data_IF_010344555296
#
_entry.id   IF_010344555296
#
_cell.length_a   1.000
_cell.length_b   1.000
_cell.length_c   1.000
_cell.angle_alpha   90.00
_cell.angle_beta   90.00
_cell.angle_gamma   90.00
#
_symmetry.space_group_name_H-M   'P 1'
#
loop_
_entity.id
_entity.type
_entity.pdbx_description
1 polymer ?
#
# COMPACT_ATOMS: atom_id res chain seq x y z
N UNK A 1 -2.33 -31.64 22.86
CA UNK A 1 -3.91 -31.39 23.60
C UNK A 1 -3.84 -31.03 24.56
N UNK A 2 -4.15 -29.82 25.09
CA UNK A 2 -5.75 -28.69 24.05
C UNK A 2 -4.91 -27.54 24.18
N UNK A 3 -4.50 -26.75 23.77
CA UNK A 3 -4.00 -24.80 23.83
C UNK A 3 -4.77 -24.30 23.59
N UNK A 4 -5.13 -23.16 24.74
CA UNK A 4 -6.12 -22.39 24.70
C UNK A 4 -6.06 -21.39 24.11
N UNK A 5 -7.23 -21.01 23.18
CA UNK A 5 -7.23 -20.21 22.16
C UNK A 5 -7.60 -18.57 22.82
N UNK A 6 -6.99 -17.53 23.11
CA UNK A 6 -7.17 -16.26 22.99
C UNK A 6 -8.53 -15.59 21.91
N UNK A 7 -9.92 -15.63 22.69
CA UNK A 7 -10.71 -14.47 21.48
C UNK A 7 -10.94 -13.23 21.93
N UNK A 8 -9.95 -12.11 20.88
CA UNK A 8 -10.30 -11.24 20.43
C UNK A 8 -12.08 -10.60 19.94
N UNK A 9 -12.92 -9.98 20.95
CA UNK A 9 -13.65 -9.56 20.14
C UNK A 9 -13.78 -8.04 20.67
N UNK A 10 -13.38 -7.17 19.83
CA UNK A 10 -14.93 -6.85 18.65
C UNK A 10 -15.50 -5.41 19.17
N UNK A 11 -14.85 -4.14 18.27
CA UNK A 11 -15.63 -3.57 18.45
C UNK A 11 -16.92 -2.89 18.52
N UNK A 12 -17.68 -2.54 19.66
CA UNK A 12 -19.45 -1.90 19.34
C UNK A 12 -18.43 0.24 20.00
N UNK A 13 -19.14 0.70 19.30
CA UNK A 13 -19.27 2.06 19.71
C UNK A 13 -20.55 2.04 19.69
N UNK A 14 -21.09 2.58 20.99
CA UNK A 14 -22.27 3.21 21.69
C UNK A 14 -21.60 4.93 20.93
N UNK A 15 -22.52 5.42 20.45
CA UNK A 15 -22.99 7.03 20.70
C UNK A 15 -23.97 7.05 22.13
N UNK A 16 -23.47 8.17 22.99
CA UNK A 16 -24.01 8.42 23.81
C UNK A 16 -24.07 9.69 24.18
N UNK A 17 -25.58 10.52 23.99
CA UNK A 17 -25.15 12.24 23.87
C UNK A 17 -24.07 12.95 25.18
N UNK A 18 -23.44 14.04 24.27
CA UNK A 18 -23.53 15.11 25.65
C UNK A 18 -24.64 16.57 24.99
N UNK A 19 -25.82 16.83 25.38
CA UNK A 19 -26.35 17.81 25.41
C UNK A 19 -25.70 18.49 26.29
N UNK A 20 -25.01 20.05 25.59
CA UNK A 20 -24.36 21.44 26.41
C UNK A 20 -24.80 22.44 25.34
N UNK A 21 -26.02 22.90 25.42
CA UNK A 21 -26.16 24.17 25.28
C UNK A 21 -26.04 25.60 26.18
N UNK A 22 -24.63 25.80 26.01
CA UNK A 22 -24.77 27.02 27.04
C UNK A 22 -25.16 28.11 26.23
N UNK A 23 -26.18 28.86 26.95
CA UNK A 23 -26.01 30.90 27.32
C UNK A 23 -25.84 31.42 26.00
N UNK A 24 -27.06 31.53 24.86
CA UNK A 24 -27.14 33.15 24.15
C UNK A 24 -27.49 34.06 25.25
N UNK A 25 -26.01 35.03 25.24
CA UNK A 25 -25.93 36.49 25.81
C UNK A 25 -25.53 36.85 24.67
N UNK A 26 -26.56 38.20 23.87
CA UNK A 26 -26.20 39.13 22.69
C UNK A 26 -26.77 40.37 24.02
N UNK A 27 -25.73 41.30 23.35
CA UNK A 27 -25.63 42.66 23.60
C UNK A 27 -26.42 43.50 22.61
N UNK A 28 -28.09 43.71 22.27
CA UNK A 28 -27.90 44.75 21.30
C UNK A 28 -27.99 45.94 21.59
N UNK A 29 -27.52 46.72 21.88
CA UNK A 29 -27.94 48.40 22.36
C UNK A 29 -27.86 48.98 20.90
N UNK A 30 -29.25 49.56 20.65
CA UNK A 30 -29.66 50.16 19.21
C UNK A 30 -30.51 51.93 19.45
N UNK A 31 -29.34 53.00 19.56
CA UNK A 31 -30.14 54.15 19.45
C UNK A 31 -31.29 54.15 19.63
N UNK A 32 -31.52 55.07 20.88
CA UNK A 32 -32.49 56.08 20.55
C UNK A 32 -32.65 57.08 20.16
N UNK A 33 -33.86 57.01 19.22
CA UNK A 33 -34.11 58.28 18.65
C UNK A 33 -34.75 59.11 19.20
N UNK A 34 -33.72 60.42 19.54
CA UNK A 34 -34.49 61.88 19.89
C UNK A 34 -34.94 62.44 19.40
N UNK A 35 -36.80 62.22 19.44
CA UNK A 35 -37.73 63.62 18.56
C UNK A 35 -37.65 64.76 19.69
N UNK A 36 -37.15 65.99 19.09
CA UNK A 36 -37.30 66.69 19.59
C UNK A 36 -38.16 67.52 19.28
N UNK A 37 -39.44 67.52 20.35
CA UNK A 37 -40.65 68.02 20.36
C UNK A 37 -40.67 70.02 20.81
N UNK A 38 -40.51 70.43 20.32
CA UNK A 38 -40.68 72.22 20.58
C UNK A 38 -42.15 72.28 21.20
N UNK A 39 -42.28 72.95 22.64
CA UNK A 39 -43.50 73.37 23.57
C UNK A 39 -43.44 74.58 23.56
N UNK A 40 -44.88 74.87 22.47
CA UNK A 40 -44.98 76.15 22.55
C UNK A 40 -45.69 76.86 23.47
N UNK A 41 -44.77 77.68 24.53
CA UNK A 41 -45.00 78.19 25.62
C UNK A 41 -45.51 79.54 25.10
N UNK A 42 -47.08 80.27 25.51
CA UNK A 42 -47.81 80.90 25.11
C UNK A 42 -47.43 82.49 25.97
N UNK A 43 -48.07 83.68 25.81
CA UNK A 43 -47.53 85.13 26.20
C UNK A 43 -48.53 85.49 27.46
N UNK A 44 -47.50 85.83 27.59
CA UNK A 44 -47.92 87.18 28.74
C UNK A 44 -48.06 88.47 28.53
N UNK A 45 -49.41 89.34 28.66
CA UNK A 45 -49.29 90.40 28.76
C UNK A 45 -48.96 91.68 29.62
N UNK A 46 -49.15 92.81 29.28
CA UNK A 46 -48.21 93.65 29.09
C UNK A 46 -47.95 94.81 30.62
N UNK A 47 -46.88 95.79 31.10
CA UNK A 47 -46.07 96.52 32.17
C UNK A 47 -47.05 97.50 32.58
N UNK A 48 -46.69 98.21 33.73
CA UNK A 48 -46.81 99.29 34.49
C UNK A 48 -45.34 99.86 34.20
N UNK A 49 -45.27 101.17 34.03
CA UNK A 49 -44.00 101.93 33.69
C UNK A 49 -43.05 102.57 35.02
N UNK A 50 -42.14 102.71 34.85
CA UNK A 50 -41.68 103.80 35.35
C UNK A 50 -40.08 103.99 35.41
N UNK A 51 -39.68 105.15 34.61
CA UNK A 51 -38.17 105.64 35.29
C UNK A 51 -37.03 106.24 34.05
N UNK A 52 -36.40 107.38 34.10
CA UNK A 52 -35.91 108.22 32.98
C UNK A 52 -33.99 107.51 33.26
N UNK A 53 -33.51 107.51 32.31
CA UNK A 53 -31.91 107.73 31.86
C UNK A 53 -30.83 107.69 32.90
N UNK A 54 -29.75 107.65 32.16
CA UNK A 54 -29.31 108.46 31.00
C UNK A 54 -28.24 107.41 30.22
N UNK A 55 -27.99 108.17 28.99
CA UNK A 55 -26.61 108.13 28.73
C UNK A 55 -26.15 106.49 27.70
N UNK A 56 -26.37 106.40 26.25
CA UNK A 56 -25.67 105.99 25.43
C UNK A 56 -24.37 105.66 25.35
N UNK A 57 -23.86 104.29 25.01
CA UNK A 57 -22.89 104.27 24.20
C UNK A 57 -23.68 102.69 23.43
N UNK A 58 -24.03 103.06 21.75
CA UNK A 58 -24.45 102.27 21.14
C UNK A 58 -22.86 101.19 20.87
N UNK A 59 -23.00 99.58 21.29
CA UNK A 59 -21.89 99.31 20.79
C UNK A 59 -21.64 99.24 19.29
N UNK A 60 -20.25 98.97 18.49
CA UNK A 60 -20.01 100.05 17.36
C UNK A 60 -21.57 98.45 16.25
N UNK A 61 -22.17 99.14 15.67
CA UNK A 61 -22.31 98.18 14.27
C UNK A 61 -21.33 98.02 13.96
N UNK A 62 -21.39 96.55 14.19
CA UNK A 62 -20.47 95.57 13.47
C UNK A 62 -21.19 95.60 11.93
N UNK A 63 -20.27 95.69 10.90
CA UNK A 63 -21.14 95.34 9.06
C UNK A 63 -21.88 94.16 9.61
N UNK A 64 -23.07 94.23 8.67
CA UNK A 64 -23.45 92.87 8.25
C UNK A 64 -23.04 91.29 8.81
N UNK A 65 -22.05 91.58 8.17
CA UNK A 65 -20.86 90.75 7.89
C UNK A 65 -19.45 90.10 8.82
N UNK A 66 -19.41 91.03 9.77
CA UNK A 66 -18.37 91.22 10.48
C UNK A 66 -18.53 90.23 11.37
N UNK A 67 -17.25 89.28 11.62
CA UNK A 67 -17.42 88.24 12.44
C UNK A 67 -17.12 89.02 14.06
N UNK A 68 -17.86 88.09 15.17
CA UNK A 68 -17.62 88.45 16.72
C UNK A 68 -16.01 88.66 17.30
N UNK A 69 -15.18 89.34 18.29
CA UNK A 69 -14.14 88.59 18.02
C UNK A 69 -13.76 87.22 18.77
N UNK A 70 -14.97 87.24 19.28
CA UNK A 70 -14.70 85.82 19.93
C UNK A 70 -15.06 84.67 19.24
N UNK A 71 -15.88 84.71 18.01
CA UNK A 71 -16.00 83.65 16.90
C UNK A 71 -14.74 83.63 16.05
N UNK A 72 -13.87 85.46 16.02
CA UNK A 72 -12.37 85.24 15.55
C UNK A 72 -11.06 84.13 16.16
N UNK A 73 -11.24 84.27 17.45
CA UNK A 73 -10.59 83.32 18.35
C UNK A 73 -10.67 82.05 18.32
N UNK A 74 -12.36 81.94 17.62
CA UNK A 74 -12.50 80.25 17.85
C UNK A 74 -11.91 80.05 16.49
N UNK A 75 -11.97 80.72 15.22
CA UNK A 75 -11.60 80.08 14.36
C UNK A 75 -9.72 79.91 14.05
N UNK A 76 -9.65 80.67 14.59
CA UNK A 76 -7.44 80.77 15.05
C UNK A 76 -7.58 79.68 15.30
N UNK A 77 -7.64 78.95 16.53
CA UNK A 77 -7.92 77.93 17.61
C UNK A 77 -7.95 77.02 16.36
N UNK A 78 -9.14 76.40 15.95
CA UNK A 78 -9.77 75.41 15.32
C UNK A 78 -8.66 75.32 14.08
N UNK A 79 -8.15 76.60 13.26
CA UNK A 79 -7.17 76.18 11.92
C UNK A 79 -5.76 75.94 12.54
N UNK A 80 -5.77 76.09 13.87
CA UNK A 80 -4.08 76.05 14.35
C UNK A 80 -4.58 74.12 14.81
N UNK A 81 -5.35 73.84 15.13
CA UNK A 81 -5.67 72.52 15.28
C UNK A 81 -5.38 71.75 14.21
N UNK A 82 -6.53 72.33 13.30
CA UNK A 82 -5.85 71.48 12.05
C UNK A 82 -5.27 70.88 11.45
N UNK A 83 -3.93 72.19 11.42
CA UNK A 83 -2.75 72.12 10.82
C UNK A 83 -1.71 71.31 11.42
N UNK A 84 -1.96 71.29 13.01
CA UNK A 84 -1.33 70.53 13.86
C UNK A 84 -1.48 68.67 13.82
N UNK A 85 -2.43 68.75 13.31
CA UNK A 85 -3.47 67.67 13.15
C UNK A 85 -2.36 66.99 11.59
N UNK A 86 -2.59 67.92 10.63
CA UNK A 86 -1.86 67.51 9.62
C UNK A 86 -0.46 67.70 9.55
N UNK A 87 0.49 67.72 10.38
CA UNK A 87 1.65 68.14 10.05
C UNK A 87 2.41 66.66 10.86
N UNK A 88 1.68 65.76 11.91
CA UNK A 88 1.59 64.62 11.98
C UNK A 88 1.31 63.56 10.45
N UNK A 89 2.81 62.96 10.29
CA UNK A 89 2.94 62.41 8.98
C UNK A 89 1.88 61.25 9.13
N UNK A 90 1.23 61.09 10.08
CA UNK A 90 0.25 59.46 9.99
C UNK A 90 -0.81 59.80 9.67
N UNK A 91 -1.32 59.78 8.11
CA UNK A 91 -1.94 60.05 7.14
C UNK A 91 -3.03 58.43 7.47
N UNK A 92 -2.98 58.42 8.93
CA UNK A 92 -4.39 57.38 9.42
C UNK A 92 -5.59 58.08 8.98
N UNK A 93 -7.06 57.04 8.56
CA UNK A 93 -8.16 57.45 8.20
C UNK A 93 -8.60 58.41 9.40
N UNK A 94 -8.66 57.79 10.44
CA UNK A 94 -8.79 58.84 11.45
C UNK A 94 -8.35 60.61 11.41
N UNK A 95 -7.29 60.52 11.38
CA UNK A 95 -6.38 61.59 11.18
C UNK A 95 -7.39 62.75 10.38
N UNK A 96 -7.17 62.41 9.42
CA UNK A 96 -7.82 62.74 7.98
C UNK A 96 -9.00 63.44 8.64
N UNK A 97 -9.87 62.48 8.86
CA UNK A 97 -11.27 62.38 9.52
C UNK A 97 -11.82 64.09 10.28
N UNK A 98 -10.64 63.86 11.63
CA UNK A 98 -10.07 64.63 12.31
C UNK A 98 -10.00 66.32 11.67
N UNK A 99 -9.17 65.70 10.69
CA UNK A 99 -8.82 67.04 10.08
C UNK A 99 -10.50 67.70 9.30
N UNK A 100 -10.88 66.78 8.73
CA UNK A 100 -12.27 67.68 8.36
C UNK A 100 -13.28 68.09 9.02
N UNK A 101 -13.15 67.42 9.97
CA UNK A 101 -14.21 68.10 11.15
C UNK A 101 -13.50 69.21 11.36
N UNK A 102 -12.84 69.30 11.99
CA UNK A 102 -12.22 71.03 12.32
C UNK A 102 -12.18 71.99 11.35
N UNK A 103 -11.77 71.70 10.25
CA UNK A 103 -11.99 72.81 8.91
C UNK A 103 -13.70 73.07 9.04
N UNK A 104 -14.66 71.14 8.65
CA UNK A 104 -15.86 71.91 8.64
C UNK A 104 -16.32 72.67 9.52
N UNK A 105 -16.03 72.72 11.07
CA UNK A 105 -16.15 73.21 12.05
C UNK A 105 -16.25 75.16 11.54
N UNK A 106 -15.02 75.28 11.20
CA UNK A 106 -14.52 76.77 10.68
C UNK A 106 -15.40 76.90 9.65
N UNK A 107 -15.61 76.37 8.66
CA UNK A 107 -16.51 76.78 7.66
C UNK A 107 -18.00 77.20 8.11
N UNK A 108 -18.59 76.47 9.13
CA UNK A 108 -20.05 77.18 9.88
C UNK A 108 -19.52 78.26 10.51
N UNK A 109 -18.22 78.40 11.67
CA UNK A 109 -17.96 80.02 11.61
C UNK A 109 -17.82 81.20 10.24
N UNK A 110 -17.13 80.99 9.47
CA UNK A 110 -17.21 81.73 8.09
C UNK A 110 -16.77 80.92 7.41
N UNK A 111 -18.22 80.95 6.16
CA UNK A 111 -18.06 80.11 5.12
C UNK A 111 -17.57 80.89 4.14
N UNK A 112 -16.75 81.92 3.97
CA UNK A 112 -16.59 82.19 3.31
C UNK A 112 -14.60 82.23 2.96
N UNK A 113 -13.82 81.44 4.09
CA UNK A 113 -12.93 80.92 4.58
C UNK A 113 -11.86 80.18 3.44
N UNK A 114 -11.21 80.35 2.81
CA UNK A 114 -10.85 80.00 1.99
C UNK A 114 -9.68 79.21 1.92
N UNK A 115 -8.55 79.07 3.25
CA UNK A 115 -8.13 78.15 3.94
C UNK A 115 -8.99 76.87 4.34
N UNK A 116 -9.95 76.90 4.87
CA UNK A 116 -10.62 75.96 5.66
C UNK A 116 -11.49 75.20 4.37
N UNK A 117 -11.96 75.79 3.29
CA UNK A 117 -12.16 75.19 2.74
C UNK A 117 -11.38 74.47 1.64
N UNK A 118 -10.02 74.85 1.62
CA UNK A 118 -8.82 74.10 1.05
C UNK A 118 -8.17 73.02 1.74
N UNK A 119 -8.29 72.86 3.00
CA UNK A 119 -8.15 72.09 3.93
C UNK A 119 -9.31 71.05 4.14
N UNK A 120 -10.40 71.41 3.87
CA UNK A 120 -11.83 70.35 3.85
C UNK A 120 -11.55 69.47 2.80
N UNK A 121 -11.37 70.00 1.76
CA UNK A 121 -10.96 69.71 0.25
C UNK A 121 -9.76 68.47 0.15
N UNK A 122 -8.77 68.99 0.70
CA UNK A 122 -7.54 67.84 1.17
C UNK A 122 -7.78 66.77 2.10
N UNK A 123 -8.37 67.15 3.03
CA UNK A 123 -8.76 66.32 4.10
C UNK A 123 -9.79 64.70 3.59
N UNK A 124 -10.89 65.56 2.52
CA UNK A 124 -11.48 64.68 2.01
C UNK A 124 -10.53 64.01 1.18
N UNK A 125 -9.88 64.50 0.44
CA UNK A 125 -8.94 63.56 -0.51
C UNK A 125 -8.17 62.48 0.18
N UNK A 126 -7.62 63.07 1.01
CA UNK A 126 -6.69 61.54 2.41
C UNK A 126 -7.33 61.00 2.71
N UNK A 127 -8.89 60.97 2.99
CA UNK A 127 -9.33 59.85 3.18
C UNK A 127 -10.15 58.90 2.42
N UNK A 128 -10.22 59.41 1.36
CA UNK A 128 -10.40 58.48 -0.35
C UNK A 128 -9.45 57.93 -0.22
N UNK A 129 -8.32 58.13 -0.37
CA UNK A 129 -6.75 57.75 -0.17
C UNK A 129 -6.80 56.56 0.65
N UNK A 130 -6.88 56.88 1.66
CA UNK A 130 -6.53 55.79 2.92
C UNK A 130 -7.58 54.48 2.50
N UNK A 131 -9.27 54.76 2.73
CA UNK A 131 -9.76 53.68 2.01
C UNK A 131 -9.73 53.36 0.83
N UNK A 132 -9.33 53.51 -0.31
CA UNK A 132 -8.65 53.14 -1.57
C UNK A 132 -7.17 51.96 -1.32
N UNK A 133 -6.42 52.55 -0.55
CA UNK A 133 -5.64 51.83 0.71
C UNK A 133 -6.18 50.89 1.11
N UNK A 134 -6.52 51.06 2.56
CA UNK A 134 -7.26 49.95 2.88
C UNK A 134 -7.95 48.35 2.18
N UNK A 135 -8.75 49.45 0.92
CA UNK A 135 -9.52 48.38 0.24
C UNK A 135 -8.24 47.93 -0.80
N UNK A 136 -7.96 48.31 -0.83
CA UNK A 136 -6.63 47.14 -1.75
C UNK A 136 -5.47 46.26 -1.30
N UNK A 137 -5.51 46.81 0.15
CA UNK A 137 -4.93 46.12 1.39
C UNK A 137 -5.72 44.97 1.33
N UNK A 138 -7.13 44.94 1.53
CA UNK A 138 -7.84 43.61 2.00
C UNK A 138 -8.16 42.92 1.02
N UNK A 139 -7.91 43.63 -0.33
CA UNK A 139 -8.45 43.04 -1.52
C UNK A 139 -7.17 41.96 -2.26
N UNK A 140 -6.13 42.20 -1.55
CA UNK A 140 -4.34 41.58 -1.76
C UNK A 140 -5.08 40.26 -0.71
N UNK A 141 -5.13 40.57 0.43
CA UNK A 141 -5.12 39.59 1.42
C UNK A 141 -6.28 38.48 1.02
N UNK A 142 -7.61 38.77 0.59
CA UNK A 142 -8.58 37.83 -0.48
C UNK A 142 -8.08 36.77 -1.50
N UNK A 143 -7.09 37.77 -2.47
CA UNK A 143 -6.12 37.08 -3.21
C UNK A 143 -5.55 36.25 -2.67
N UNK A 144 -4.37 36.31 -1.87
CA UNK A 144 -3.43 35.57 -1.49
C UNK A 144 -4.40 34.12 -0.77
N UNK A 145 -5.32 34.60 -0.09
CA UNK A 145 -6.28 33.61 0.44
C UNK A 145 -6.84 32.53 -0.15
N UNK A 146 -7.53 33.36 -2.05
CA UNK A 146 -7.99 32.12 -2.91
C UNK A 146 -6.88 31.86 -3.55
N UNK A 147 -5.98 31.86 -3.93
CA UNK A 147 -4.76 31.63 -4.50
C UNK A 147 -4.05 30.59 -3.67
N UNK A 148 -4.18 30.60 -2.33
CA UNK A 148 -3.56 29.71 -1.26
C UNK A 148 -5.05 28.03 -0.97
N UNK A 149 -6.35 28.72 -1.44
CA UNK A 149 -7.47 27.73 -0.95
C UNK A 149 -6.93 26.76 -2.54
N UNK A 150 -7.08 27.42 -3.94
CA UNK A 150 -7.00 26.92 -4.95
C UNK A 150 -5.89 26.24 -5.37
N UNK A 151 -4.78 26.35 -4.63
CA UNK A 151 -3.94 25.29 -4.60
C UNK A 151 -3.64 24.28 -3.98
N UNK A 152 -4.59 23.96 -2.57
CA UNK A 152 -4.85 23.11 -1.50
C UNK A 152 -5.99 22.20 -2.33
N UNK A 153 -6.93 23.04 -3.24
CA UNK A 153 -7.73 22.16 -3.75
C UNK A 153 -7.09 21.15 -4.76
N UNK A 154 -6.41 21.72 -6.17
CA UNK A 154 -4.98 21.03 -6.83
C UNK A 154 -4.76 20.45 -6.37
N UNK A 155 -3.93 20.26 -4.91
CA UNK A 155 -3.17 19.36 -4.49
C UNK A 155 -4.32 18.06 -3.92
N UNK A 156 -5.44 18.10 -3.71
CA UNK A 156 -6.04 17.13 -3.42
C UNK A 156 -6.81 16.62 -4.42
N UNK A 157 -7.35 16.88 -5.74
CA UNK A 157 -7.61 17.13 -7.25
C UNK A 157 -6.28 15.80 -7.17
N UNK A 158 -4.73 16.40 -7.09
CA UNK A 158 -3.76 15.78 -7.55
C UNK A 158 -3.70 14.38 -6.56
N UNK A 159 -4.05 14.15 -5.67
CA UNK A 159 -4.29 13.25 -4.34
C UNK A 159 -5.14 12.01 -4.94
N UNK A 160 -6.24 12.42 -5.15
CA UNK A 160 -7.21 11.37 -5.55
C UNK A 160 -6.92 10.78 -7.35
N UNK A 161 -6.36 11.85 -8.52
CA UNK A 161 -5.50 11.68 -9.43
C UNK A 161 -4.78 10.64 -9.26
N UNK A 162 -4.32 9.84 -7.92
CA UNK A 162 -2.44 9.03 -7.07
C UNK A 162 -1.36 9.76 -7.97
N UNK A 163 -1.16 11.31 -8.38
CA UNK A 163 0.22 12.01 -8.65
C UNK A 163 0.69 12.95 -6.91
N UNK A 164 1.11 11.89 -6.25
CA UNK A 164 1.53 11.90 -4.60
C UNK A 164 2.33 13.15 -5.43
N UNK A 165 3.35 13.25 -6.15
CA UNK A 165 4.76 13.95 -6.15
C UNK A 165 3.93 15.15 -6.25
N UNK A 166 3.29 15.52 -7.25
CA UNK A 166 2.48 16.88 -7.43
C UNK A 166 1.78 17.33 -6.49
N UNK A 167 1.15 16.59 -5.80
CA UNK A 167 0.43 17.25 -4.47
C UNK A 167 1.30 17.44 -3.53
N UNK A 168 2.35 16.55 -3.03
CA UNK A 168 3.26 16.85 -2.11
C UNK A 168 4.05 18.90 -2.78
N UNK A 169 4.47 18.87 -3.92
CA UNK A 169 4.91 20.18 -4.31
C UNK A 169 4.26 21.34 -3.66
N UNK A 170 2.49 21.02 -4.31
CA UNK A 170 1.64 22.30 -3.98
C UNK A 170 1.23 22.25 -2.52
N UNK A 171 1.44 21.39 -1.59
CA UNK A 171 1.30 21.50 -0.23
C UNK A 171 2.52 21.89 0.71
N UNK A 172 3.82 21.61 0.08
CA UNK A 172 4.79 22.27 0.68
C UNK A 172 5.02 23.94 0.25
N UNK A 173 4.74 24.22 -1.26
CA UNK A 173 4.65 25.59 -1.33
C UNK A 173 3.50 26.29 -0.75
N UNK A 174 2.69 25.90 0.01
CA UNK A 174 1.38 26.46 0.65
C UNK A 174 2.12 26.65 2.14
N UNK A 175 2.49 25.25 2.82
CA UNK A 175 3.34 25.35 4.04
C UNK A 175 4.46 26.53 4.46
N UNK A 176 5.11 26.59 3.26
CA UNK A 176 6.50 27.49 3.09
C UNK A 176 5.82 29.17 2.97
N UNK A 177 4.87 29.72 2.89
CA UNK A 177 3.94 30.99 3.26
C UNK A 177 2.91 30.90 4.31
N UNK A 178 2.65 29.47 4.87
CA UNK A 178 1.54 29.70 5.94
C UNK A 178 2.65 28.00 6.87
N UNK A 179 3.15 28.53 7.29
CA UNK A 179 3.58 26.78 8.59
C UNK A 179 2.89 26.09 9.33
N UNK A 180 1.52 27.16 9.62
CA UNK A 180 0.59 27.01 10.61
C UNK A 180 -0.81 26.27 9.92
N UNK A 181 -0.62 26.31 8.69
CA UNK A 181 -2.18 26.05 8.25
C UNK A 181 -2.58 24.67 8.38
N UNK A 182 -4.09 24.23 8.67
CA UNK A 182 -4.53 23.11 9.33
C UNK A 182 -4.40 21.94 8.31
N UNK A 183 -4.84 22.84 7.39
CA UNK A 183 -5.40 21.47 5.93
C UNK A 183 -4.51 21.40 5.43
N UNK A 184 -3.72 22.00 4.57
CA UNK A 184 -2.04 21.57 4.49
C UNK A 184 -1.30 20.95 5.01
N UNK A 185 -1.28 20.93 6.37
CA UNK A 185 -0.97 19.71 7.47
C UNK A 185 -1.53 18.35 7.57
N UNK A 186 -2.69 18.37 7.17
CA UNK A 186 -3.65 17.04 7.16
C UNK A 186 -3.29 16.52 5.15
N UNK A 187 -3.10 16.89 4.27
CA UNK A 187 -3.09 16.59 3.31
C UNK A 187 -1.29 16.31 3.41
N UNK A 188 -0.95 17.02 3.77
CA UNK A 188 0.65 16.29 4.24
C UNK A 188 0.80 15.13 4.72
N UNK A 189 0.16 15.09 6.10
CA UNK A 189 -0.19 13.43 6.59
C UNK A 189 -0.20 12.56 5.70
N UNK A 190 -1.62 12.93 4.87
CA UNK A 190 -2.38 11.82 3.99
C UNK A 190 -1.35 11.45 2.94
N UNK A 191 -0.74 12.40 2.26
CA UNK A 191 0.40 12.10 1.21
C UNK A 191 1.08 11.10 1.72
N UNK A 192 1.77 11.14 2.89
CA UNK A 192 3.00 10.63 3.42
C UNK A 192 2.52 9.28 3.73
N UNK A 193 1.51 8.85 4.12
CA UNK A 193 0.88 7.41 4.27
C UNK A 193 0.32 6.75 2.74
N UNK A 194 -0.32 7.81 2.10
CA UNK A 194 -0.29 6.85 1.11
C UNK A 194 0.60 6.62 0.23
N UNK A 195 1.89 7.07 -0.20
CA UNK A 195 3.33 7.21 -0.29
C UNK A 195 4.37 5.79 0.29
N UNK A 196 4.00 5.75 1.55
CA UNK A 196 3.86 4.48 2.44
C UNK A 196 3.24 3.13 1.85
N UNK A 197 2.48 3.42 1.89
CA UNK A 197 1.35 1.98 1.00
C UNK A 197 1.58 1.60 -0.20
N UNK A 198 2.01 2.77 -1.13
CA UNK A 198 2.09 2.24 -2.22
C UNK A 198 3.48 1.65 -2.59
N UNK A 199 4.79 2.12 -1.53
CA UNK A 199 5.93 1.65 -1.52
C UNK A 199 5.85 0.07 -0.94
N UNK A 200 4.54 0.13 0.07
CA UNK A 200 4.67 -1.44 0.74
C UNK A 200 3.89 -2.39 -0.58
N UNK A 201 3.06 -1.88 -0.74
CA UNK A 201 2.52 -2.63 -2.50
C UNK A 201 3.43 -3.14 -3.54
N UNK A 202 4.50 -2.11 -3.87
CA UNK A 202 5.35 -2.49 -4.70
C UNK A 202 6.37 -3.07 -4.54
N UNK A 203 6.57 -3.36 -2.95
CA UNK A 203 7.51 -4.30 -2.60
C UNK A 203 6.66 -5.91 -2.11
N UNK A 204 5.52 -5.43 -1.53
CA UNK A 204 5.06 -7.42 -1.79
C UNK A 204 4.95 -7.58 -3.32
N UNK A 205 4.45 -7.14 -4.40
CA UNK A 205 4.55 -7.64 -5.63
C UNK A 205 5.93 -8.32 -6.02
N UNK A 206 7.19 -7.25 -5.80
CA UNK A 206 8.13 -7.88 -5.73
C UNK A 206 8.65 -9.25 -4.95
N UNK A 207 8.35 -9.18 -3.81
CA UNK A 207 8.53 -10.63 -2.98
C UNK A 207 7.67 -11.64 -3.53
N UNK A 208 6.56 -11.75 -3.67
CA UNK A 208 5.52 -12.18 -4.52
C UNK A 208 5.92 -12.88 -5.93
N UNK A 209 6.86 -12.15 -7.10
CA UNK A 209 7.19 -12.78 -7.76
C UNK A 209 8.61 -13.50 -7.62
N UNK A 210 9.12 -12.88 -6.34
CA UNK A 210 10.26 -13.68 -6.53
C UNK A 210 10.16 -15.26 -5.68
N UNK A 211 8.93 -15.54 -5.18
CA UNK A 211 8.58 -16.99 -4.40
C UNK A 211 8.34 -17.35 -5.78
N UNK A 212 7.38 -16.72 -6.48
CA UNK A 212 6.79 -17.13 -7.82
C UNK A 212 7.97 -18.36 -8.28
N UNK A 213 8.65 -17.21 -8.83
CA UNK A 213 9.79 -17.42 -9.50
C UNK A 213 10.85 -19.07 -8.68
N UNK A 214 11.07 -18.97 -7.78
CA UNK A 214 11.57 -20.16 -6.60
C UNK A 214 10.62 -21.13 -6.95
N UNK A 215 9.36 -21.03 -6.84
CA UNK A 215 8.95 -22.10 -6.63
C UNK A 215 8.54 -23.23 -8.52
N UNK A 216 8.42 -22.36 -9.41
CA UNK A 216 8.54 -22.55 -10.68
C UNK A 216 9.94 -23.17 -10.75
N UNK A 217 10.93 -22.22 -10.01
CA UNK A 217 12.32 -23.20 -10.64
C UNK A 217 12.38 -24.73 -9.49
N UNK A 218 12.30 -24.72 -8.21
CA UNK A 218 11.74 -25.85 -7.40
C UNK A 218 11.10 -27.52 -8.36
N UNK A 219 10.46 -27.08 -9.11
CA UNK A 219 9.19 -27.83 -9.82
C UNK A 219 9.90 -28.32 -10.92
N UNK A 220 10.55 -27.61 -11.60
CA UNK A 220 11.65 -27.90 -12.73
C UNK A 220 12.46 -28.78 -12.53
N UNK A 221 13.50 -28.51 -11.16
CA UNK A 221 14.23 -29.35 -10.91
C UNK A 221 14.11 -30.65 -9.72
N UNK A 222 12.96 -30.55 -10.10
CA UNK A 222 11.92 -32.56 -9.47
C UNK A 222 11.82 -32.56 -10.77
N UNK A 223 11.07 -32.47 -11.74
CA UNK A 223 11.08 -32.66 -13.25
C UNK A 223 12.29 -33.50 -13.69
N UNK A 224 13.67 -32.30 -14.01
CA UNK A 224 15.08 -32.65 -14.49
C UNK A 224 15.11 -34.10 -13.57
N UNK A 225 15.33 -34.67 -12.03
CA UNK A 225 15.41 -35.50 -10.95
C UNK A 225 14.81 -36.90 -11.34
N UNK A 226 13.83 -36.33 -11.43
CA UNK A 226 12.63 -38.00 -11.76
C UNK A 226 13.04 -38.18 -13.63
N UNK A 227 13.40 -37.76 -14.46
CA UNK A 227 13.90 -37.76 -15.96
C UNK A 227 14.62 -38.70 -16.06
N UNK A 228 16.12 -37.94 -15.02
CA UNK A 228 17.65 -38.58 -14.97
C UNK A 228 17.12 -39.84 -14.26
N UNK A 229 16.66 -40.08 -13.07
CA UNK A 229 16.31 -41.46 -12.48
C UNK A 229 15.62 -43.01 -13.99
N UNK A 230 14.75 -42.02 -14.57
CA UNK A 230 13.92 -43.15 -15.55
C UNK A 230 15.08 -43.36 -16.47
N UNK A 231 15.66 -42.85 -17.11
CA UNK A 231 17.13 -43.50 -17.86
C UNK A 231 18.09 -44.15 -16.92
N UNK A 232 17.88 -43.64 -16.43
CA UNK A 232 18.96 -44.73 -15.43
C UNK A 232 18.39 -45.80 -15.20
N UNK A 233 16.90 -46.12 -14.79
CA UNK A 233 16.38 -47.73 -14.56
C UNK A 233 16.12 -48.32 -16.01
N UNK A 234 15.82 -47.38 -16.99
CA UNK A 234 15.77 -47.93 -18.52
C UNK A 234 17.10 -48.75 -18.94
N UNK A 235 18.56 -48.09 -18.58
CA UNK A 235 19.73 -48.70 -18.98
C UNK A 235 19.60 -50.00 -18.12
N UNK A 236 19.58 -49.47 -17.24
CA UNK A 236 19.95 -51.41 -16.22
C UNK A 236 18.83 -52.30 -16.61
N UNK A 237 17.43 -52.13 -17.34
CA UNK A 237 16.63 -52.77 -17.92
C UNK A 237 17.30 -53.23 -18.93
N UNK A 238 17.87 -52.68 -19.71
CA UNK A 238 18.31 -52.65 -21.02
C UNK A 238 19.65 -54.18 -20.95
N UNK A 239 20.61 -53.44 -20.16
CA UNK A 239 21.72 -54.44 -19.94
C UNK A 239 21.38 -55.84 -19.39
N UNK A 240 20.40 -55.70 -18.35
CA UNK A 240 20.15 -57.00 -17.68
C UNK A 240 19.19 -58.13 -19.29
N UNK A 241 18.46 -57.19 -19.79
CA UNK A 241 17.78 -58.09 -20.89
C UNK A 241 19.15 -58.77 -22.10
N UNK A 242 20.22 -57.83 -22.19
CA UNK A 242 21.17 -58.34 -23.14
C UNK A 242 21.93 -59.67 -22.69
N UNK A 243 21.98 -59.88 -21.36
CA UNK A 243 23.12 -60.67 -21.05
C UNK A 243 22.53 -61.90 -21.24
N UNK A 244 23.19 -62.98 -22.05
CA UNK A 244 22.79 -64.66 -22.58
C UNK A 244 23.14 -65.96 -21.58
N UNK A 245 22.06 -66.40 -21.22
CA UNK A 245 22.13 -67.26 -19.88
C UNK A 245 22.75 -68.55 -20.72
N UNK A 246 23.92 -69.43 -20.19
CA UNK A 246 24.24 -70.65 -20.29
C UNK A 246 24.42 -71.65 -19.53
N UNK A 247 24.66 -72.60 -19.21
CA UNK A 247 24.67 -74.00 -18.52
C UNK A 247 26.30 -74.64 -18.93
N UNK A 248 26.94 -74.61 -17.75
CA UNK A 248 28.18 -75.38 -18.20
C UNK A 248 28.41 -76.88 -16.90
N UNK A 249 28.53 -77.34 -17.94
CA UNK A 249 28.26 -78.71 -16.80
C UNK A 249 29.81 -79.05 -16.33
N UNK A 250 30.21 -78.70 -15.12
CA UNK A 250 31.88 -78.55 -14.69
C UNK A 250 32.09 -80.12 -14.00
N UNK A 251 31.63 -80.82 -13.72
CA UNK A 251 31.64 -82.49 -13.46
C UNK A 251 30.88 -83.26 -13.55
N UNK A 252 30.84 -84.75 -13.71
CA UNK A 252 30.12 -85.97 -14.16
C UNK A 252 29.33 -86.26 -15.41
N UNK A 253 28.51 -86.62 -15.45
CA UNK A 253 28.01 -87.53 -16.94
C UNK A 253 27.87 -85.27 -17.86
N UNK A 254 27.92 -85.64 -18.67
CA UNK A 254 27.95 -84.39 -19.88
C UNK A 254 29.06 -83.52 -19.93
N UNK A 255 30.27 -83.88 -18.59
CA UNK A 255 31.12 -82.97 -18.54
C UNK A 255 31.69 -82.20 -19.39
N UNK A 256 32.07 -81.07 -19.42
CA UNK A 256 32.56 -79.93 -20.65
C UNK A 256 31.32 -79.51 -21.56
N UNK A 257 30.45 -79.88 -21.21
CA UNK A 257 29.38 -79.21 -22.16
C UNK A 257 29.02 -78.07 -21.59
N UNK A 258 28.66 -76.84 -22.83
CA UNK A 258 28.32 -75.53 -22.86
C UNK A 258 26.64 -75.39 -23.77
N UNK A 259 25.85 -75.08 -23.01
CA UNK A 259 24.42 -74.85 -23.54
C UNK A 259 24.07 -73.34 -23.47
N UNK A 260 23.46 -73.16 -24.30
CA UNK A 260 22.97 -71.44 -24.40
C UNK A 260 21.13 -72.04 -23.91
N UNK A 261 20.78 -70.94 -22.82
CA UNK A 261 19.43 -71.16 -22.28
C UNK A 261 18.46 -70.52 -23.51
N UNK A 262 17.92 -70.63 -24.59
CA UNK A 262 17.44 -70.51 -25.36
C UNK A 262 15.83 -69.72 -25.59
N UNK A 263 15.13 -71.03 -24.85
CA UNK A 263 13.88 -71.56 -24.76
C UNK A 263 13.26 -70.50 -23.28
N UNK A 264 12.14 -69.98 -23.09
CA UNK A 264 11.51 -70.18 -22.32
C UNK A 264 11.54 -71.37 -20.93
N UNK A 265 11.19 -72.43 -21.24
CA UNK A 265 11.65 -74.05 -20.57
C UNK A 265 12.28 -74.43 -20.82
N UNK A 266 13.54 -74.89 -20.14
CA UNK A 266 15.00 -75.60 -20.66
C UNK A 266 15.01 -77.05 -19.42
N UNK A 267 14.74 -78.26 -20.07
CA UNK A 267 14.80 -79.64 -19.47
C UNK A 267 15.52 -79.62 -19.27
N UNK A 268 15.94 -80.82 -18.48
CA UNK A 268 17.14 -81.31 -18.17
C UNK A 268 16.51 -83.02 -17.68
N UNK A 269 16.88 -84.02 -18.08
CA UNK A 269 16.96 -85.59 -17.66
C UNK A 269 17.56 -86.37 -18.00
N UNK A 270 17.58 -88.03 -17.72
CA UNK A 270 18.28 -88.77 -18.55
C UNK A 270 17.94 -89.52 -19.86
N UNK A 271 16.76 -89.09 -20.40
CA UNK A 271 15.80 -89.85 -21.52
C UNK A 271 15.71 -88.79 -22.78
N UNK A 272 16.14 -88.48 -24.00
CA UNK A 272 15.24 -88.47 -24.73
C UNK A 272 13.59 -88.66 -24.69
N UNK A 273 12.58 -88.10 -25.02
CA UNK A 273 11.35 -88.13 -25.07
C UNK A 273 10.69 -88.22 -26.39
N UNK A 274 10.01 -89.43 -26.23
CA UNK A 274 9.70 -89.97 -28.15
C UNK A 274 8.44 -89.17 -28.86
N UNK A 275 7.96 -87.98 -27.82
CA UNK A 275 7.30 -87.10 -27.94
C UNK A 275 7.93 -85.37 -28.07
N UNK A 276 7.71 -84.71 -28.96
CA UNK A 276 8.10 -82.92 -28.67
C UNK A 276 7.86 -82.23 -27.56
N UNK A 277 6.41 -82.54 -27.17
CA UNK A 277 6.14 -82.26 -25.97
C UNK A 277 6.94 -82.59 -24.47
N UNK A 278 7.42 -83.83 -24.86
CA UNK A 278 8.28 -84.54 -23.85
C UNK A 278 9.78 -84.70 -23.86
N UNK A 279 10.50 -83.47 -24.82
CA UNK A 279 11.86 -83.84 -25.06
C UNK A 279 12.51 -82.89 -23.89
N UNK A 280 13.22 -83.62 -23.47
CA UNK A 280 14.42 -83.26 -23.06
C UNK A 280 15.67 -82.10 -23.74
N UNK A 281 15.84 -81.00 -23.90
CA UNK A 281 17.01 -79.68 -23.56
C UNK A 281 18.34 -80.21 -23.57
N UNK A 282 18.29 -80.64 -22.41
CA UNK A 282 19.99 -81.25 -22.26
C UNK A 282 19.62 -82.91 -21.58
N UNK A 283 20.25 -84.02 -22.39
CA UNK A 283 20.08 -85.34 -22.14
C UNK A 283 21.22 -85.61 -21.16
N UNK A 284 21.06 -85.78 -19.99
CA UNK A 284 22.14 -86.27 -19.31
C UNK A 284 22.36 -87.82 -19.15
N UNK A 285 22.51 -89.68 -19.90
CA UNK A 285 22.03 -90.55 -19.75
C UNK A 285 23.26 -91.09 -18.66
N UNK A 286 22.95 -91.54 -17.72
CA UNK A 286 24.41 -91.91 -16.49
C UNK A 286 23.72 -93.35 -16.64
N UNK A 287 25.01 -94.31 -16.00
CA UNK A 287 25.25 -95.90 -16.22
C UNK A 287 24.23 -96.66 -15.42
N UNK A 288 24.63 -95.72 -13.80
CA UNK A 288 23.79 -96.04 -12.91
C UNK A 288 22.26 -95.72 -12.53
N UNK A 289 21.48 -95.32 -13.93
CA UNK A 289 20.15 -94.52 -14.15
C UNK A 289 19.61 -93.54 -12.84
N UNK A 290 20.66 -93.14 -12.01
CA UNK A 290 20.13 -92.01 -11.06
C UNK A 290 20.11 -91.18 -11.43
N UNK A 291 19.89 -90.48 -12.53
CA UNK A 291 19.32 -89.37 -13.29
C UNK A 291 17.79 -89.77 -13.26
N UNK A 292 16.94 -88.90 -12.80
CA UNK A 292 15.76 -89.60 -13.71
C UNK A 292 15.12 -88.91 -14.97
N UNK A 293 14.31 -89.70 -15.67
CA UNK A 293 13.90 -89.13 -17.17
C UNK A 293 13.24 -87.84 -17.28
N UNK A 294 13.21 -87.47 -16.10
CA UNK A 294 12.31 -85.78 -16.40
C UNK A 294 12.80 -85.30 -15.01
N UNK A 295 14.29 -84.59 -14.94
CA UNK A 295 15.15 -84.37 -13.74
C UNK A 295 14.71 -83.25 -13.32
N UNK A 296 14.77 -82.11 -13.89
CA UNK A 296 14.70 -80.64 -13.53
C UNK A 296 14.02 -79.64 -14.54
N UNK A 297 13.67 -78.78 -14.30
CA UNK A 297 13.43 -77.48 -15.42
C UNK A 297 13.96 -75.95 -15.20
N UNK A 298 15.00 -75.26 -15.39
CA UNK A 298 14.81 -73.68 -15.60
C UNK A 298 13.89 -73.30 -16.77
N UNK A 299 13.33 -72.48 -15.65
CA UNK A 299 12.11 -71.59 -16.42
C UNK A 299 12.39 -70.33 -16.39
N UNK A 300 12.44 -69.54 -17.47
CA UNK A 300 12.69 -67.77 -17.75
C UNK A 300 11.26 -67.15 -17.43
N UNK A 301 11.50 -66.41 -16.17
CA UNK A 301 9.97 -65.55 -15.88
C UNK A 301 10.55 -64.16 -15.38
N UNK A 302 9.87 -63.16 -15.67
CA UNK A 302 9.96 -61.95 -15.30
C UNK A 302 11.90 -61.03 -15.36
N UNK A 303 12.48 -61.76 -16.04
CA UNK A 303 14.01 -61.32 -16.58
C UNK A 303 14.84 -62.20 -15.44
N UNK A 304 14.28 -63.26 -14.91
CA UNK A 304 14.85 -64.13 -14.07
C UNK A 304 15.19 -65.56 -14.49
N UNK A 305 15.71 -66.50 -13.86
CA UNK A 305 15.86 -67.77 -14.25
C UNK A 305 15.87 -68.81 -13.01
N UNK A 306 14.89 -69.37 -13.12
CA UNK A 306 14.10 -70.33 -11.63
C UNK A 306 13.83 -71.74 -12.31
N UNK A 307 15.09 -72.62 -11.11
CA UNK A 307 15.58 -73.52 -11.16
C UNK A 307 13.91 -74.82 -10.67
N UNK A 308 13.68 -75.66 -11.00
CA UNK A 308 12.24 -76.85 -10.41
C UNK A 308 12.43 -77.82 -10.37
N UNK A 309 12.79 -79.08 -9.14
CA UNK A 309 13.25 -80.17 -8.92
C UNK A 309 12.23 -80.90 -9.73
N UNK A 310 11.86 -81.73 -10.23
CA UNK A 310 11.29 -82.72 -10.96
C UNK A 310 11.31 -84.35 -10.52
N UNK A 311 13.01 -84.19 -9.79
CA UNK A 311 13.40 -85.39 -10.10
C UNK A 311 12.71 -86.60 -8.49
N UNK A 312 13.10 -87.56 -8.85
CA UNK A 312 13.14 -88.77 -7.34
C UNK A 312 13.93 -89.10 -6.71
N UNK A 313 15.65 -88.42 -6.95
CA UNK A 313 16.93 -88.35 -6.18
C UNK A 313 17.42 -87.22 -5.85
N UNK A 314 16.37 -85.91 -6.47
CA UNK A 314 16.87 -84.55 -5.51
C UNK A 314 17.85 -84.20 -6.73
N UNK A 315 17.81 -82.57 -6.59
CA UNK A 315 18.31 -81.66 -7.12
C UNK A 315 19.08 -80.36 -5.93
N UNK A 316 20.09 -80.45 -5.77
CA UNK A 316 20.77 -79.85 -5.22
C UNK A 316 21.64 -77.99 -5.43
N UNK A 317 21.29 -77.29 -4.68
CA UNK A 317 21.89 -75.87 -5.82
C UNK A 317 22.45 -75.16 -4.28
N UNK A 318 23.76 -75.06 -4.93
CA UNK A 318 24.69 -74.83 -3.98
C UNK A 318 25.01 -75.19 -2.57
N UNK A 319 25.09 -76.50 -2.90
CA UNK A 319 25.06 -77.81 -1.93
C UNK A 319 24.30 -77.73 -0.69
N UNK A 320 23.09 -76.83 -1.42
CA UNK A 320 21.76 -77.42 -0.29
C UNK A 320 20.69 -78.04 -1.34
N UNK A 321 20.18 -79.10 -0.68
CA UNK A 321 18.94 -80.02 -1.53
C UNK A 321 17.86 -79.15 -1.76
N UNK A 322 17.27 -79.10 -2.91
CA UNK A 322 16.02 -78.04 -2.80
C UNK A 322 14.81 -79.02 -3.07
N UNK A 323 14.27 -78.43 -2.53
CA UNK A 323 12.10 -78.96 -2.71
C UNK A 323 11.73 -79.00 -3.52
N UNK A 324 10.93 -80.68 -3.44
CA UNK A 324 10.37 -80.80 -4.96
C UNK A 324 9.35 -79.97 -5.62
N UNK A 325 9.21 -79.28 -6.62
CA UNK A 325 8.12 -78.93 -7.50
C UNK A 325 8.37 -77.07 -6.90
N UNK A 326 9.50 -76.47 -5.93
CA UNK A 326 9.39 -75.63 -5.99
C UNK A 326 10.24 -74.74 -6.96
N UNK A 327 10.12 -73.71 -6.58
CA UNK A 327 10.73 -72.47 -7.78
C UNK A 327 11.76 -71.47 -7.13
N UNK A 328 13.14 -72.38 -7.17
CA UNK A 328 14.46 -71.43 -7.05
C UNK A 328 15.05 -70.30 -7.90
N UNK A 329 15.20 -69.23 -7.41
CA UNK A 329 16.09 -68.46 -8.64
C UNK A 329 17.38 -68.87 -8.73
N UNK A 330 17.99 -68.85 -10.24
CA UNK A 330 19.58 -68.83 -10.53
C UNK A 330 20.10 -67.77 -10.79
N UNK A 331 20.95 -67.55 -10.12
CA UNK A 331 21.71 -66.31 -9.66
C UNK A 331 23.40 -66.32 -10.37
N UNK A 332 23.75 -65.71 -11.29
CA UNK A 332 25.24 -65.26 -12.00
C UNK A 332 26.59 -66.40 -11.35
N UNK A 333 26.81 -67.61 -11.48
CA UNK A 333 27.57 -68.34 -10.49
C UNK A 333 27.18 -69.53 -9.70
N UNK A 334 26.49 -69.72 -10.00
CA UNK A 334 25.13 -70.24 -8.91
C UNK A 334 25.36 -72.18 -9.73
N UNK A 335 26.12 -72.76 -8.73
CA UNK A 335 26.19 -74.26 -9.15
C UNK A 335 25.16 -75.52 -8.72
N UNK A 336 24.70 -76.14 -9.42
CA UNK A 336 23.13 -77.47 -9.05
C UNK A 336 24.02 -78.46 -9.05
N UNK A 337 23.71 -79.39 -8.44
CA UNK A 337 23.90 -80.93 -8.73
C UNK A 337 22.55 -81.78 -9.33
N UNK A 338 22.69 -82.94 -9.55
CA UNK A 338 21.81 -83.81 -10.25
C UNK A 338 22.33 -85.28 -10.08
N UNK A 339 21.26 -85.66 -8.40
CA UNK A 339 21.50 -87.24 -7.73
C UNK A 339 22.75 -87.21 -7.54
N UNK A 340 23.58 -85.89 -7.08
CA UNK A 340 25.21 -86.35 -6.70
C UNK A 340 25.78 -86.75 -7.65
N UNK A 341 25.24 -86.52 -8.89
CA UNK A 341 26.36 -86.98 -10.22
C UNK A 341 26.58 -86.39 -11.57
N UNK A 342 25.93 -85.30 -11.31
CA UNK A 342 26.10 -84.31 -12.41
C UNK A 342 26.20 -83.07 -11.92
N UNK A 343 27.20 -82.05 -11.91
CA UNK A 343 27.41 -81.12 -11.38
C UNK A 343 26.91 -79.71 -12.81
N UNK A 344 26.69 -78.91 -12.44
CA UNK A 344 26.01 -77.58 -13.72
C UNK A 344 26.46 -76.53 -12.75
N UNK A 345 26.97 -75.49 -13.81
CA UNK A 345 26.89 -74.32 -13.23
C UNK A 345 26.51 -73.58 -14.69
N UNK A 346 25.28 -72.19 -13.34
CA UNK A 346 24.59 -71.46 -14.31
C UNK A 346 25.41 -70.18 -14.84
N UNK A 347 25.92 -69.46 -15.81
CA UNK A 347 26.38 -68.17 -15.97
C UNK A 347 25.67 -67.31 -16.96
N UNK A 348 26.02 -65.77 -17.07
CA UNK A 348 25.81 -64.87 -18.15
C UNK A 348 26.60 -64.68 -18.59
N UNK A 349 26.70 -64.53 -19.74
CA UNK A 349 27.37 -63.63 -20.63
C UNK A 349 27.43 -62.93 -21.78
#
# INVERSE_FOLDING_TARGET
MIGMRARGKGATRLLLGAALALAMLAPAGARAQGIFFWKKKKPEPPPPPAAAAPAAQAPPVTPPNALTPTQQADKDRLIKQAREKGLNRDTTEANAEERAELFKMVLIIDGSDTEARIGFDQAQKDIDAAHARDAASQKSKEDANAAKRDKLRAAETAIDAGDLKTAGMMVDDVLSTSPDDPRALSLKATIADKRKAAATRKKLLIFGAIALAVAVAGVLLVIQLLRAKREHDKQRKADAAARKAILKVVDGVGRGKLIALDKDVFRIGAAMGNKPEEQNDLVLSDSENVISRYHCSIIKKDGGFWLVDSSQNGTSLNDQKLDRGEDHNLDDGDEFVLADVSRIKFLFT
#
